data_IF_225479184814
#
_entry.id   IF_225479184814
#
_cell.length_a   1.000
_cell.length_b   1.000
_cell.length_c   1.000
_cell.angle_alpha   90.00
_cell.angle_beta   90.00
_cell.angle_gamma   90.00
#
_symmetry.space_group_name_H-M   'P 1'
#
loop_
_entity.id
_entity.type
_entity.pdbx_description
1 polymer ?
#
# COMPACT_ATOMS: atom_id res chain seq x y z
N UNK A 1 35.92 -47.91 -15.38
CA UNK A 1 34.76 -47.07 -15.43
C UNK A 1 33.74 -47.15 -13.97
N UNK A 2 34.03 -47.85 -13.00
CA UNK A 2 33.45 -48.12 -11.62
C UNK A 2 33.72 -46.46 -10.74
N UNK A 3 35.10 -46.12 -10.61
CA UNK A 3 35.39 -45.35 -10.01
C UNK A 3 34.59 -43.64 -10.25
N UNK A 4 33.98 -43.59 -11.61
CA UNK A 4 33.59 -42.38 -11.76
C UNK A 4 32.31 -41.88 -11.19
N UNK A 5 30.92 -43.40 -10.99
CA UNK A 5 30.11 -43.48 -9.83
C UNK A 5 30.09 -42.80 -8.72
N UNK A 6 30.95 -43.00 -7.59
CA UNK A 6 30.76 -42.45 -6.40
C UNK A 6 31.18 -41.32 -6.32
N UNK A 7 32.25 -41.06 -7.20
CA UNK A 7 32.47 -39.49 -7.05
C UNK A 7 31.15 -38.43 -7.57
N UNK A 8 30.21 -38.86 -8.61
CA UNK A 8 29.00 -38.26 -8.95
C UNK A 8 27.84 -38.21 -7.84
N UNK A 9 27.87 -39.49 -7.57
CA UNK A 9 26.69 -39.93 -5.80
C UNK A 9 27.63 -38.54 -4.98
N UNK A 10 28.84 -38.59 -4.25
CA UNK A 10 29.26 -37.66 -3.63
C UNK A 10 28.67 -36.18 -4.11
N UNK A 11 28.95 -36.01 -5.74
CA UNK A 11 28.50 -33.94 -5.52
C UNK A 11 26.98 -34.06 -5.46
N UNK A 12 26.47 -35.47 -6.18
CA UNK A 12 24.43 -34.82 -5.86
C UNK A 12 24.33 -34.83 -4.63
N UNK A 13 24.63 -35.84 -3.85
CA UNK A 13 24.06 -35.30 -1.99
C UNK A 13 24.73 -34.28 -1.60
N UNK A 14 26.22 -33.97 -1.80
CA UNK A 14 26.09 -32.15 -1.42
C UNK A 14 25.43 -31.57 -1.84
N UNK A 15 24.71 -31.17 -3.31
CA UNK A 15 23.90 -30.24 -3.61
C UNK A 15 22.92 -30.46 -3.25
N UNK A 16 22.09 -32.00 -2.91
CA UNK A 16 20.83 -32.33 -2.18
C UNK A 16 21.03 -31.30 -0.71
N UNK A 17 22.05 -31.90 -0.16
CA UNK A 17 21.97 -30.86 1.08
C UNK A 17 22.03 -29.53 1.21
N UNK A 18 22.79 -29.34 0.14
CA UNK A 18 22.68 -27.23 -0.22
C UNK A 18 21.06 -27.04 -0.20
N UNK A 19 20.66 -27.73 -1.32
CA UNK A 19 19.22 -27.43 -1.71
C UNK A 19 18.38 -27.81 -0.64
N UNK A 20 18.65 -28.49 0.92
CA UNK A 20 17.66 -28.62 1.63
C UNK A 20 18.03 -27.58 2.50
N UNK A 21 18.99 -27.26 2.68
CA UNK A 21 19.38 -26.42 3.91
C UNK A 21 18.77 -24.61 3.21
N UNK A 22 18.79 -24.26 1.85
CA UNK A 22 18.24 -23.43 1.64
C UNK A 22 16.71 -23.33 1.64
N UNK A 23 16.05 -24.38 1.14
CA UNK A 23 15.11 -24.64 1.25
C UNK A 23 14.10 -24.78 2.29
N UNK A 24 14.84 -25.59 3.45
CA UNK A 24 14.46 -24.75 4.80
C UNK A 24 14.83 -23.70 5.55
N UNK A 25 15.43 -22.92 4.99
CA UNK A 25 15.86 -21.75 5.38
C UNK A 25 14.98 -20.66 5.85
N UNK A 26 14.83 -20.17 7.24
CA UNK A 26 14.05 -18.91 7.54
C UNK A 26 13.12 -18.32 6.56
N UNK A 27 11.85 -17.59 6.50
CA UNK A 27 11.37 -16.83 5.70
C UNK A 27 12.05 -15.53 5.68
N UNK A 28 12.18 -15.07 6.02
CA UNK A 28 12.87 -14.22 6.65
C UNK A 28 14.05 -14.21 5.68
N UNK A 29 14.77 -14.93 5.46
CA UNK A 29 16.21 -15.02 4.56
C UNK A 29 15.52 -14.56 2.98
N UNK A 30 14.67 -15.24 2.87
CA UNK A 30 14.42 -15.62 1.37
C UNK A 30 13.59 -13.47 1.28
N UNK A 31 12.67 -13.11 2.26
CA UNK A 31 12.18 -11.60 2.55
C UNK A 31 14.00 -10.79 2.03
N UNK A 32 14.49 -10.86 3.04
CA UNK A 32 15.70 -10.03 3.46
C UNK A 32 16.55 -10.49 1.83
N UNK A 33 16.53 -11.26 1.77
CA UNK A 33 17.79 -11.94 0.17
C UNK A 33 17.45 -10.83 -0.89
N UNK A 34 16.01 -10.95 -1.50
CA UNK A 34 15.07 -10.33 -2.19
C UNK A 34 15.10 -8.95 -2.28
N UNK A 35 14.97 -8.81 -0.56
CA UNK A 35 14.61 -7.15 -0.51
C UNK A 35 16.18 -6.38 -0.92
N UNK A 36 17.05 -7.18 -0.25
CA UNK A 36 18.39 -6.72 -1.11
C UNK A 36 19.10 -6.35 -2.18
N UNK A 37 18.37 -7.71 -3.15
CA UNK A 37 18.66 -7.35 -4.30
C UNK A 37 17.39 -6.46 -4.90
N UNK A 38 16.48 -6.10 -4.96
CA UNK A 38 16.21 -4.72 -5.22
C UNK A 38 16.48 -3.84 -4.73
N UNK A 39 17.31 -3.77 -3.47
CA UNK A 39 18.19 -2.34 -3.40
C UNK A 39 19.15 -2.88 -3.99
N UNK A 40 19.99 -3.51 -4.28
CA UNK A 40 21.66 -3.77 -5.18
C UNK A 40 20.64 -3.07 -6.53
N UNK A 41 19.86 -3.45 -7.00
CA UNK A 41 19.63 -3.12 -8.56
C UNK A 41 19.27 -1.59 -8.77
N UNK A 42 18.76 -1.58 -7.69
CA UNK A 42 17.45 0.19 -7.94
C UNK A 42 18.65 1.36 -7.29
N UNK A 43 19.78 0.87 -6.44
CA UNK A 43 20.03 1.95 -5.67
C UNK A 43 21.77 1.56 -5.86
N UNK A 44 22.31 0.71 -5.42
CA UNK A 44 23.60 0.35 -5.64
C UNK A 44 24.34 -0.09 -6.97
N UNK A 45 23.63 -0.88 -7.88
CA UNK A 45 24.20 -0.78 -9.24
C UNK A 45 23.98 0.87 -10.27
N UNK A 46 22.85 1.42 -10.13
CA UNK A 46 23.34 2.75 -10.45
C UNK A 46 23.84 3.59 -9.89
N UNK A 47 23.77 3.63 -8.71
CA UNK A 47 24.78 4.75 -7.98
C UNK A 47 26.62 4.35 -8.08
N UNK A 48 26.66 3.46 -7.82
CA UNK A 48 28.08 2.79 -7.52
C UNK A 48 29.34 2.29 -8.49
N UNK A 49 28.07 1.49 -9.99
CA UNK A 49 28.52 0.44 -10.35
C UNK A 49 28.22 1.33 -12.12
N UNK A 50 27.55 1.98 -12.24
CA UNK A 50 27.23 3.07 -13.39
C UNK A 50 28.41 3.97 -14.02
N UNK A 51 29.38 4.35 -14.49
CA UNK A 51 30.66 4.61 -14.91
C UNK A 51 29.91 6.00 -15.30
N UNK A 52 28.75 6.24 -15.66
CA UNK A 52 28.62 7.40 -16.85
C UNK A 52 27.57 7.93 -15.33
N UNK A 53 27.14 7.47 -14.15
CA UNK A 53 26.21 7.72 -13.47
C UNK A 53 27.07 7.95 -11.93
N UNK A 54 28.27 7.22 -11.88
CA UNK A 54 28.93 7.15 -10.43
C UNK A 54 28.56 8.47 -9.80
N UNK A 55 28.33 8.11 -8.32
CA UNK A 55 27.90 8.58 -7.52
C UNK A 55 27.21 10.50 -7.62
N UNK A 56 26.45 10.13 -8.75
CA UNK A 56 25.37 11.53 -9.27
C UNK A 56 24.47 11.03 -8.15
N UNK A 57 24.08 11.45 -6.68
CA UNK A 57 22.73 11.76 -6.50
C UNK A 57 21.77 12.49 -7.35
N UNK A 58 20.91 11.78 -8.20
CA UNK A 58 19.86 12.83 -9.48
C UNK A 58 18.48 13.19 -7.56
N UNK A 59 18.00 14.51 -8.55
CA UNK A 59 17.17 14.91 -7.66
C UNK A 59 16.32 13.64 -8.17
N UNK A 60 15.65 12.73 -6.54
CA UNK A 60 15.26 11.83 -7.01
C UNK A 60 13.24 12.17 -6.40
N UNK A 61 13.16 13.57 -6.10
CA UNK A 61 12.30 14.03 -6.00
C UNK A 61 12.19 15.24 -6.58
N UNK A 62 11.30 15.97 -7.26
CA UNK A 62 11.58 17.25 -7.81
C UNK A 62 10.90 18.27 -6.72
N UNK A 63 11.40 18.75 -6.09
CA UNK A 63 11.51 19.95 -4.94
C UNK A 63 10.40 20.81 -5.26
N UNK A 64 9.66 21.48 -5.17
CA UNK A 64 8.44 22.46 -5.21
C UNK A 64 9.30 23.81 -4.12
N UNK A 65 9.40 24.82 -4.93
CA UNK A 65 9.55 25.94 -4.31
C UNK A 65 8.27 26.87 -4.07
N UNK A 66 7.34 27.10 -3.18
CA UNK A 66 8.00 26.91 -1.58
C UNK A 66 7.44 25.32 -1.51
N UNK A 67 7.86 24.71 -0.35
CA UNK A 67 7.72 23.21 0.13
C UNK A 67 6.52 22.99 0.94
N UNK A 68 5.81 22.19 0.69
CA UNK A 68 4.18 21.79 1.15
C UNK A 68 3.40 22.30 0.25
N UNK A 69 3.78 22.37 -1.04
CA UNK A 69 2.39 22.53 -2.29
C UNK A 69 1.36 22.41 -2.05
N UNK A 70 1.20 21.00 -1.65
CA UNK A 70 -0.25 20.63 -1.17
C UNK A 70 -0.89 21.43 0.30
N UNK A 71 -0.19 21.03 0.87
CA UNK A 71 -0.83 21.75 2.59
C UNK A 71 -1.27 23.14 1.95
N UNK A 72 -0.07 24.02 1.18
CA UNK A 72 -0.24 25.69 1.04
C UNK A 72 -1.83 25.31 0.28
N UNK A 73 -2.21 24.50 -0.64
CA UNK A 73 -3.40 24.41 -1.37
C UNK A 73 -4.11 24.07 -0.22
N UNK A 74 -4.67 22.78 0.77
CA UNK A 74 -5.47 22.88 1.66
C UNK A 74 -5.67 24.38 2.73
N UNK A 75 -4.81 25.09 3.02
CA UNK A 75 -4.63 26.03 3.41
C UNK A 75 -5.35 27.48 2.71
N UNK A 76 -4.94 27.45 1.89
CA UNK A 76 -5.99 28.44 0.53
C UNK A 76 -7.00 28.25 0.51
N UNK A 77 -7.63 27.09 0.63
CA UNK A 77 -8.61 26.18 0.49
C UNK A 77 -9.72 26.71 2.38
N UNK A 78 -8.88 26.42 3.48
CA UNK A 78 -9.42 26.87 4.74
C UNK A 78 -9.42 28.15 4.90
N UNK A 79 -8.87 28.89 3.70
CA UNK A 79 -8.70 30.60 4.59
C UNK A 79 -10.30 30.96 3.61
N UNK A 80 -10.25 30.17 2.55
CA UNK A 80 -11.25 30.90 1.65
C UNK A 80 -12.59 30.74 2.33
N UNK A 81 -12.49 29.62 2.75
CA UNK A 81 -13.58 29.06 3.72
C UNK A 81 -14.29 29.63 4.70
N UNK A 82 -12.91 30.26 5.18
CA UNK A 82 -13.16 30.88 6.36
C UNK A 82 -13.58 32.68 6.38
N UNK A 83 -12.93 33.01 5.22
CA UNK A 83 -13.16 34.52 4.49
C UNK A 83 -14.38 35.24 3.76
N UNK A 84 -15.17 34.03 3.00
CA UNK A 84 -16.04 34.11 2.23
C UNK A 84 -16.88 33.13 2.43
N UNK A 85 -16.83 31.61 2.86
CA UNK A 85 -18.07 30.69 3.21
C UNK A 85 -17.62 29.92 1.63
N UNK A 86 -16.77 29.91 0.81
CA UNK A 86 -16.35 29.38 -0.58
C UNK A 86 -15.92 27.91 -0.09
N UNK A 87 -16.69 26.74 -0.47
CA UNK A 87 -16.06 25.44 -0.67
C UNK A 87 -16.01 25.13 -2.30
N UNK A 88 -15.02 25.16 -2.45
CA UNK A 88 -14.28 24.17 -4.25
C UNK A 88 -13.30 23.29 -4.17
N UNK A 89 -13.61 22.50 -3.73
CA UNK A 89 -12.29 21.02 -3.87
C UNK A 89 -12.50 19.40 -3.88
N UNK A 90 -12.12 18.64 -3.94
CA UNK A 90 -12.36 17.27 -4.40
C UNK A 90 -12.21 16.49 -3.00
N UNK A 91 -11.65 17.03 -1.68
CA UNK A 91 -11.55 16.40 -0.98
C UNK A 91 -13.12 16.83 -0.04
N UNK A 92 -13.05 15.50 1.14
CA UNK A 92 -14.23 15.39 2.32
C UNK A 92 -14.29 16.96 3.08
N UNK A 93 -15.28 17.42 3.74
CA UNK A 93 -15.33 19.20 4.15
C UNK A 93 -14.57 18.84 5.41
N UNK A 94 -14.59 17.84 5.81
CA UNK A 94 -13.10 18.14 7.22
C UNK A 94 -12.12 18.50 6.94
N UNK A 95 -11.20 18.54 5.68
CA UNK A 95 -9.79 19.27 5.43
C UNK A 95 -10.07 20.31 5.36
N UNK A 96 -10.64 20.93 4.63
CA UNK A 96 -10.96 22.91 4.80
C UNK A 96 -11.27 22.84 6.42
N UNK A 97 -11.83 22.18 6.75
CA UNK A 97 -12.49 22.61 8.43
C UNK A 97 -11.30 22.76 9.37
N UNK A 98 -10.27 21.70 9.06
CA UNK A 98 -9.22 21.32 10.32
C UNK A 98 -8.17 22.75 9.47
N UNK A 99 -8.08 22.74 8.34
CA UNK A 99 -7.49 24.19 8.03
C UNK A 99 -8.09 25.51 8.62
N UNK A 100 -9.33 25.61 8.54
CA UNK A 100 -9.30 26.67 9.07
C UNK A 100 -9.30 27.57 10.07
N UNK A 101 -8.38 27.06 11.40
CA UNK A 101 -8.02 27.55 12.40
C UNK A 101 -7.04 27.94 11.80
N UNK A 102 -6.44 27.25 10.81
CA UNK A 102 -4.76 27.96 10.46
C UNK A 102 -4.75 29.19 9.46
N UNK A 103 -5.96 29.57 8.89
CA UNK A 103 -5.75 30.58 8.01
C UNK A 103 -5.33 31.93 8.54
N UNK A 104 -4.46 32.52 9.44
CA UNK A 104 -4.26 33.23 9.92
C UNK A 104 -2.69 32.92 10.31
N UNK A 105 -2.25 31.67 10.10
CA UNK A 105 -1.16 31.13 10.51
C UNK A 105 -0.13 31.13 9.30
N UNK A 106 1.48 31.93 9.47
CA UNK A 106 2.20 31.75 8.13
C UNK A 106 2.12 30.52 7.64
N UNK A 107 2.15 30.16 6.47
CA UNK A 107 1.88 28.98 5.76
C UNK A 107 3.42 27.88 6.34
N UNK A 108 4.51 28.43 6.12
CA UNK A 108 5.87 28.20 6.70
C UNK A 108 5.42 27.45 7.86
N UNK A 109 5.02 28.12 9.39
CA UNK A 109 4.82 27.81 10.74
C UNK A 109 4.12 26.60 10.41
N UNK A 110 2.91 26.75 9.57
CA UNK A 110 1.65 25.46 9.49
C UNK A 110 2.62 24.44 9.25
N UNK A 111 3.21 24.32 8.25
CA UNK A 111 4.64 23.20 7.41
C UNK A 111 5.56 22.61 8.09
N UNK A 112 5.69 23.02 9.07
CA UNK A 112 6.94 22.77 10.46
C UNK A 112 5.88 21.83 11.25
N UNK A 113 4.87 22.43 11.75
CA UNK A 113 4.21 21.59 12.70
C UNK A 113 3.65 20.32 11.58
N UNK A 114 2.87 20.74 11.12
CA UNK A 114 2.07 19.46 9.91
C UNK A 114 3.31 18.47 9.47
N UNK A 115 4.83 18.85 9.05
CA UNK A 115 5.39 17.82 8.89
C UNK A 115 5.64 16.85 10.43
N UNK A 116 6.02 17.43 11.31
CA UNK A 116 6.41 16.52 12.84
C UNK A 116 4.83 16.15 12.94
N UNK A 117 4.19 16.48 12.49
CA UNK A 117 2.52 15.23 12.54
C UNK A 117 3.17 14.33 11.81
N UNK A 118 2.84 14.20 10.44
CA UNK A 118 3.07 13.36 9.60
C UNK A 118 4.27 12.07 10.52
N UNK A 119 5.46 12.87 10.69
CA UNK A 119 6.61 12.25 11.28
C UNK A 119 5.85 10.89 12.38
N UNK A 120 5.24 11.82 13.20
CA UNK A 120 4.75 11.19 14.32
C UNK A 120 3.58 10.19 13.72
N UNK A 121 2.30 10.53 12.99
CA UNK A 121 1.74 9.37 12.24
C UNK A 121 2.60 8.54 12.06
N UNK A 122 3.53 8.25 11.24
CA UNK A 122 4.39 7.43 10.61
C UNK A 122 4.79 6.99 11.06
N UNK A 123 5.28 7.13 12.65
CA UNK A 123 6.23 6.25 13.72
C UNK A 123 4.89 5.24 14.07
N UNK A 124 3.45 5.65 14.28
CA UNK A 124 2.81 5.12 14.77
C UNK A 124 2.07 4.29 13.87
N UNK A 125 2.26 4.38 12.35
CA UNK A 125 1.15 3.34 11.73
C UNK A 125 2.47 2.53 11.29
N UNK A 126 3.87 2.44 11.16
CA UNK A 126 4.87 1.80 10.09
C UNK A 126 5.83 0.77 11.29
N UNK A 127 5.74 1.80 12.77
CA UNK A 127 6.27 1.36 13.98
C UNK A 127 5.35 0.65 15.31
N UNK A 128 4.86 1.91 15.91
CA UNK A 128 4.13 1.62 16.97
C UNK A 128 3.01 0.41 16.98
N UNK A 129 1.68 0.60 16.30
CA UNK A 129 0.42 -0.39 15.63
C UNK A 129 1.04 -1.44 15.31
N UNK A 130 2.46 -1.57 14.47
CA UNK A 130 2.11 -2.93 14.24
C UNK A 130 2.71 -3.73 14.82
N UNK A 131 3.83 -3.25 16.09
CA UNK A 131 4.82 -4.17 16.75
C UNK A 131 3.22 -4.53 17.77
N UNK A 132 2.10 -3.74 18.41
CA UNK A 132 1.40 -4.16 19.20
C UNK A 132 0.37 -5.34 18.67
N UNK A 133 0.25 -5.07 16.96
CA UNK A 133 -0.65 -5.95 16.19
C UNK A 133 0.32 -7.52 16.17
N UNK A 134 1.22 -7.82 15.85
CA UNK A 134 1.93 -8.42 15.34
C UNK A 134 2.82 -8.99 17.05
N UNK A 135 3.01 -9.87 17.65
CA UNK A 135 3.20 -10.24 18.46
C UNK A 135 4.42 -11.66 18.90
N UNK A 136 4.93 -11.85 17.54
CA UNK A 136 6.09 -12.31 17.40
C UNK A 136 7.41 -11.88 17.15
N UNK A 137 8.66 -12.26 17.62
CA UNK A 137 9.34 -11.69 17.74
C UNK A 137 10.43 -11.00 16.89
N UNK A 138 10.34 -12.17 15.54
CA UNK A 138 10.73 -12.08 14.21
C UNK A 138 10.03 -11.38 13.64
N UNK A 139 8.57 -10.91 13.54
CA UNK A 139 7.55 -10.08 13.23
C UNK A 139 7.74 -8.85 13.21
N UNK A 140 8.13 -8.11 14.51
CA UNK A 140 8.36 -7.15 15.40
C UNK A 140 9.99 -6.68 14.89
N UNK A 141 10.99 -7.36 14.79
CA UNK A 141 12.25 -7.49 14.00
C UNK A 141 12.38 -6.96 12.54
N UNK A 142 11.04 -7.80 12.00
CA UNK A 142 11.21 -7.08 10.69
C UNK A 142 10.41 -5.81 10.16
N UNK A 143 9.60 -5.33 11.37
CA UNK A 143 8.35 -4.34 11.12
C UNK A 143 9.68 -2.94 11.15
N UNK A 144 10.71 -3.36 12.34
CA UNK A 144 11.42 -2.59 12.70
C UNK A 144 12.43 -2.13 11.48
N UNK A 145 13.01 -3.04 11.03
CA UNK A 145 13.80 -3.19 9.74
C UNK A 145 12.56 -2.09 9.01
N UNK A 146 11.12 -2.54 8.62
CA UNK A 146 10.80 -1.87 7.78
C UNK A 146 10.37 -0.03 7.71
N UNK A 147 10.46 -0.33 9.18
CA UNK A 147 9.94 1.01 9.70
C UNK A 147 11.38 2.04 9.22
N UNK A 148 12.55 1.53 9.28
CA UNK A 148 14.09 2.28 8.94
C UNK A 148 13.99 1.91 7.52
N UNK A 149 13.69 1.13 6.88
CA UNK A 149 13.31 1.16 5.06
C UNK A 149 12.50 2.00 4.74
N UNK A 150 11.50 2.28 5.61
CA UNK A 150 9.99 3.32 5.03
C UNK A 150 10.66 4.82 5.42
N UNK A 151 11.77 5.05 6.42
CA UNK A 151 12.01 6.19 6.62
C UNK A 151 12.56 6.99 6.11
N UNK A 152 13.29 6.44 5.46
CA UNK A 152 14.08 6.81 4.12
C UNK A 152 13.84 6.40 2.81
N UNK A 153 12.21 6.01 2.74
CA UNK A 153 12.27 5.95 1.24
C UNK A 153 11.55 7.03 0.58
N UNK A 154 11.55 7.02 -1.06
CA UNK A 154 11.01 8.09 -1.71
C UNK A 154 9.31 8.40 -1.36
N UNK A 155 8.64 7.29 -1.15
CA UNK A 155 6.96 7.55 -0.72
C UNK A 155 7.16 8.52 0.77
N UNK A 156 7.91 8.22 1.34
CA UNK A 156 7.63 9.11 3.25
C UNK A 156 7.83 10.56 2.56
N UNK A 157 9.47 10.73 2.36
CA UNK A 157 9.82 11.97 2.10
C UNK A 157 9.10 12.50 0.53
N UNK A 158 8.31 11.98 -0.21
CA UNK A 158 7.84 12.59 -0.59
C UNK A 158 5.99 13.37 -0.16
N UNK A 159 5.46 12.34 0.52
CA UNK A 159 4.60 12.99 1.57
C UNK A 159 5.25 13.91 2.32
N UNK A 160 6.36 14.21 3.03
CA UNK A 160 6.54 15.12 3.74
C UNK A 160 6.36 16.45 3.04
N UNK A 161 7.79 16.32 1.75
CA UNK A 161 7.95 17.59 0.89
C UNK A 161 6.28 18.11 0.53
N UNK A 162 5.81 17.42 -0.06
CA UNK A 162 4.08 17.71 -0.60
C UNK A 162 3.35 18.39 0.39
N UNK A 163 3.84 18.04 2.35
CA UNK A 163 2.57 18.20 3.34
C UNK A 163 1.24 17.65 2.77
N UNK A 164 1.34 16.15 2.80
CA UNK A 164 -0.10 15.45 2.58
C UNK A 164 -0.74 14.84 3.62
N UNK A 165 -1.73 13.65 3.41
CA UNK A 165 -2.58 13.73 4.78
C UNK A 165 -2.58 11.99 4.63
N UNK A 166 -1.97 11.29 4.38
CA UNK A 166 -2.19 10.05 4.00
C UNK A 166 -2.41 9.59 5.07
N UNK A 167 -0.45 9.53 5.27
CA UNK A 167 -0.07 8.84 6.50
C UNK A 167 -1.19 9.33 7.85
N UNK A 168 -1.83 10.62 8.10
CA UNK A 168 -2.28 10.77 8.87
C UNK A 168 -3.41 10.21 8.86
N UNK A 169 -4.69 10.39 7.44
CA UNK A 169 -5.69 9.27 7.46
C UNK A 169 -5.60 7.58 7.81
N UNK A 170 -4.14 7.01 7.18
CA UNK A 170 -4.20 5.75 7.63
C UNK A 170 -4.02 5.81 9.03
N UNK A 171 -2.98 6.18 9.85
CA UNK A 171 -3.49 6.33 11.24
C UNK A 171 -4.33 6.38 11.52
N UNK A 172 -5.52 7.13 11.26
CA UNK A 172 -6.75 7.06 11.66
C UNK A 172 -7.54 5.86 11.71
N UNK A 173 -7.15 5.17 10.67
CA UNK A 173 -7.95 4.17 10.39
C UNK A 173 -7.41 2.81 11.01
N UNK A 174 -5.53 2.59 10.77
CA UNK A 174 -5.31 1.07 11.84
C UNK A 174 -5.36 2.05 13.15
N UNK A 175 -5.70 2.81 13.65
CA UNK A 175 -5.82 2.70 15.28
C UNK A 175 -6.93 2.45 15.72
N UNK A 176 -8.07 2.56 14.81
CA UNK A 176 -9.62 2.24 14.81
C UNK A 176 -9.73 0.83 14.57
N UNK A 177 -9.04 0.34 13.53
CA UNK A 177 -8.70 -1.12 13.65
C UNK A 177 -8.61 -1.66 14.90
N UNK A 178 -7.05 -1.00 14.87
CA UNK A 178 -6.95 -1.76 16.21
C UNK A 178 -7.66 -1.82 17.49
N UNK A 179 -8.48 -0.29 17.60
CA UNK A 179 -9.23 -0.50 18.92
C UNK A 179 -10.63 -1.27 18.87
N UNK A 180 -10.85 -1.38 17.61
CA UNK A 180 -12.14 -2.45 17.42
C UNK A 180 -11.76 -3.86 17.71
N UNK A 181 -10.24 -4.26 17.00
CA UNK A 181 -10.34 -5.83 17.85
C UNK A 181 -9.59 -6.09 19.02
N UNK A 182 -9.01 -5.48 19.45
CA UNK A 182 -7.75 -5.10 20.70
C UNK A 182 -8.61 -4.79 22.17
N UNK A 183 -9.44 -3.61 21.29
CA UNK A 183 -10.01 -2.76 23.04
C UNK A 183 -11.57 -2.69 22.74
N UNK A 184 -12.30 -4.10 23.06
CA UNK A 184 -13.62 -4.33 22.25
C UNK A 184 -14.50 -3.17 23.08
N UNK A 185 -14.42 -2.77 24.27
CA UNK A 185 -14.96 -1.36 24.99
C UNK A 185 -14.57 -0.10 24.66
N UNK A 186 -13.81 0.31 23.41
CA UNK A 186 -13.18 1.36 22.96
C UNK A 186 -14.17 1.43 21.60
N UNK A 187 -15.02 0.18 21.37
CA UNK A 187 -15.55 0.24 19.63
C UNK A 187 -16.08 1.68 19.17
N UNK A 188 -16.84 1.98 20.06
CA UNK A 188 -17.34 3.70 19.37
C UNK A 188 -16.19 4.79 19.30
N UNK A 189 -15.20 4.87 19.81
CA UNK A 189 -13.78 5.68 19.89
C UNK A 189 -13.96 5.02 17.86
N UNK A 190 -13.17 3.56 17.89
CA UNK A 190 -13.30 3.05 17.17
C UNK A 190 -13.79 3.59 15.60
N UNK A 191 -15.02 3.47 16.20
CA UNK A 191 -15.87 4.12 14.74
C UNK A 191 -16.08 5.63 14.55
N UNK A 192 -15.48 6.58 15.28
CA UNK A 192 -15.26 7.80 15.37
C UNK A 192 -13.95 7.89 14.52
N UNK A 193 -12.93 7.49 14.79
CA UNK A 193 -11.64 7.54 14.46
C UNK A 193 -11.62 6.76 12.35
N UNK A 194 -12.25 6.07 12.38
CA UNK A 194 -12.45 5.49 11.64
C UNK A 194 -12.94 6.58 10.34
N UNK A 195 -14.21 7.14 11.19
CA UNK A 195 -15.13 8.25 9.69
C UNK A 195 -14.08 9.54 9.84
N UNK A 196 -13.35 9.40 11.08
CA UNK A 196 -12.11 11.20 10.33
C UNK A 196 -10.92 10.49 9.85
N UNK A 197 -10.69 9.28 9.26
CA UNK A 197 -9.72 8.90 8.57
C UNK A 197 -10.36 8.96 6.89
N UNK A 198 -12.03 8.68 7.04
CA UNK A 198 -12.31 8.77 5.65
C UNK A 198 -13.02 9.95 5.57
N UNK A 199 -12.80 11.08 6.07
CA UNK A 199 -13.24 12.59 5.63
C UNK A 199 -12.09 13.06 6.24
N UNK A 200 -10.69 12.74 6.03
CA UNK A 200 -9.48 13.15 5.36
C UNK A 200 -9.49 12.82 3.78
N UNK A 201 -9.47 11.37 3.98
CA UNK A 201 -9.09 10.89 2.67
C UNK A 201 -10.30 9.74 2.43
N UNK A 202 -10.95 9.82 0.92
CA UNK A 202 -11.98 8.85 0.53
C UNK A 202 -11.45 7.62 0.60
N UNK A 203 -10.43 6.82 0.51
CA UNK A 203 -9.94 5.84 -0.13
C UNK A 203 -9.42 4.52 0.94
N UNK A 204 -9.75 5.40 2.20
CA UNK A 204 -9.78 4.29 3.42
C UNK A 204 -10.81 3.62 3.60
N UNK A 205 -11.95 4.11 3.38
CA UNK A 205 -13.42 3.78 3.14
C UNK A 205 -13.52 2.00 3.05
N UNK A 206 -12.89 1.59 1.97
CA UNK A 206 -12.56 -0.18 1.99
C UNK A 206 -12.07 -0.73 3.22
N UNK A 207 -11.20 0.01 4.07
CA UNK A 207 -11.52 -0.88 5.46
C UNK A 207 -12.35 -0.76 6.47
N UNK A 208 -13.53 -0.61 5.97
CA UNK A 208 -14.99 -0.88 6.43
C UNK A 208 -14.87 -2.16 6.70
N UNK A 209 -14.75 -3.04 5.76
CA UNK A 209 -14.59 -4.86 6.31
C UNK A 209 -13.53 -5.27 7.14
N UNK A 210 -12.49 -4.40 7.51
CA UNK A 210 -11.76 -4.78 8.76
C UNK A 210 -12.76 -4.71 10.01
N UNK A 211 -13.76 -3.90 10.25
CA UNK A 211 -14.68 -3.62 11.35
C UNK A 211 -15.55 -5.22 11.31
N UNK A 212 -15.65 -6.20 10.66
CA UNK A 212 -15.98 -7.68 10.80
C UNK A 212 -15.42 -8.44 12.33
N UNK A 213 -15.87 -8.93 13.32
CA UNK A 213 -16.01 -9.32 14.38
C UNK A 213 -15.80 -10.90 13.99
N UNK A 214 -17.18 -11.65 13.47
CA UNK A 214 -17.44 -12.84 13.36
C UNK A 214 -18.33 -12.92 12.28
N UNK A 215 -17.56 -13.72 11.14
CA UNK A 215 -18.38 -13.58 9.83
C UNK A 215 -19.93 -14.33 9.87
N UNK A 216 -20.68 -15.08 10.98
CA UNK A 216 -21.47 -15.61 11.41
C UNK A 216 -22.66 -15.01 11.33
N UNK A 217 -22.54 -13.73 12.23
CA UNK A 217 -22.80 -12.66 12.84
C UNK A 217 -22.99 -11.75 11.73
N UNK A 218 -23.74 -12.06 10.08
CA UNK A 218 -24.01 -10.88 8.99
C UNK A 218 -25.07 -9.87 9.58
N UNK A 219 -26.16 -10.15 10.01
CA UNK A 219 -26.65 -8.70 10.52
C UNK A 219 -25.80 -7.80 11.17
N UNK A 220 -25.64 -8.45 12.91
CA UNK A 220 -24.66 -7.71 12.89
C UNK A 220 -23.15 -6.50 12.61
N UNK A 221 -22.83 -7.22 11.90
CA UNK A 221 -21.97 -6.71 10.49
C UNK A 221 -22.46 -5.77 9.58
N UNK A 222 -23.41 -6.13 8.98
CA UNK A 222 -24.29 -5.53 8.10
C UNK A 222 -24.57 -3.87 8.99
N UNK A 223 -25.27 -4.34 10.26
CA UNK A 223 -25.80 -3.08 10.95
C UNK A 223 -24.77 -1.60 11.46
N UNK A 224 -23.21 -2.34 11.74
CA UNK A 224 -22.21 -1.78 11.95
C UNK A 224 -22.04 -0.61 10.40
N UNK A 225 -21.71 -1.51 9.41
CA UNK A 225 -21.81 -1.04 8.41
C UNK A 225 -22.86 0.03 7.77
N UNK A 226 -23.92 -0.04 8.10
CA UNK A 226 -24.91 0.60 7.73
C UNK A 226 -24.83 1.70 8.83
N UNK A 227 -24.61 1.93 10.21
CA UNK A 227 -24.27 2.79 10.97
C UNK A 227 -23.52 3.82 10.59
N UNK A 228 -21.85 3.27 10.47
CA UNK A 228 -20.79 3.84 9.91
C UNK A 228 -21.42 4.52 8.50
N UNK A 229 -22.01 3.56 7.37
CA UNK A 229 -22.16 4.77 6.30
C UNK A 229 -22.80 6.11 6.53
N UNK A 230 -24.05 5.84 7.13
CA UNK A 230 -24.92 6.50 7.96
C UNK A 230 -24.05 7.58 8.81
N UNK A 231 -23.42 7.45 9.77
CA UNK A 231 -22.18 8.74 10.26
C UNK A 231 -21.66 9.66 9.21
N UNK A 232 -20.92 8.83 8.42
CA UNK A 232 -20.23 9.81 7.38
C UNK A 232 -20.95 10.14 6.12
N UNK A 233 -22.05 9.75 6.39
CA UNK A 233 -22.87 10.47 5.32
C UNK A 233 -23.37 12.00 5.63
N UNK A 234 -23.65 11.57 7.32
CA UNK A 234 -24.21 12.79 8.33
C UNK A 234 -23.27 13.88 8.49
N UNK A 235 -21.84 13.22 8.06
CA UNK A 235 -20.89 14.09 8.52
C UNK A 235 -20.22 15.09 7.22
N UNK A 236 -20.97 14.23 6.03
CA UNK A 236 -20.65 15.24 4.83
C UNK A 236 -21.37 16.78 4.61
N UNK A 237 -22.48 16.24 5.52
CA UNK A 237 -23.94 17.27 5.30
C UNK A 237 -23.32 18.62 6.52
N UNK A 238 -22.63 18.19 7.45
CA UNK A 238 -22.22 19.26 8.79
C UNK A 238 -22.69 20.64 8.36
N UNK A 239 -21.61 20.71 7.21
CA UNK A 239 -21.69 21.99 6.46
C UNK A 239 -22.79 22.47 5.76
N UNK A 240 -24.15 21.67 5.70
CA UNK A 240 -25.16 22.05 4.48
C UNK A 240 -25.31 20.87 2.99
N UNK A 241 -25.47 21.19 2.36
CA UNK A 241 -25.65 20.90 1.20
C UNK A 241 -24.51 20.94 0.00
N UNK A 242 -24.30 22.44 0.02
CA UNK A 242 -23.56 22.51 -0.79
C UNK A 242 -22.31 22.17 -1.21
N UNK A 243 -21.44 21.94 -0.02
CA UNK A 243 -20.04 21.90 0.15
C UNK A 243 -19.90 20.44 -0.13
N UNK A 244 -21.29 19.31 0.08
CA UNK A 244 -21.47 18.28 -0.27
C UNK A 244 -21.40 18.17 -2.22
N UNK A 245 -22.27 18.97 -2.41
CA UNK A 245 -22.52 19.23 -3.97
C UNK A 245 -20.72 19.16 -4.79
N UNK A 246 -20.32 20.66 -4.38
CA UNK A 246 -18.70 21.11 -4.67
C UNK A 246 -18.28 20.06 -4.51
N UNK A 247 -18.09 18.92 -3.57
CA UNK A 247 -17.23 18.13 -3.68
C UNK A 247 -17.23 17.20 -4.16
N UNK A 248 -18.53 16.56 -4.32
CA UNK A 248 -19.10 14.79 -5.62
C UNK A 248 -18.38 16.02 -7.13
N UNK A 249 -19.31 17.25 -7.38
CA UNK A 249 -18.72 17.92 -8.26
C UNK A 249 -16.73 17.72 -9.12
N UNK A 250 -15.95 17.98 -7.87
CA UNK A 250 -14.10 18.08 -7.48
C UNK A 250 -14.27 16.76 -8.23
N UNK A 251 -14.54 15.69 -7.66
CA UNK A 251 -14.39 14.19 -7.80
C UNK A 251 -14.45 13.74 -9.08
N UNK A 252 -15.77 14.18 -9.51
CA UNK A 252 -16.26 14.14 -10.99
C UNK A 252 -15.24 14.73 -12.08
N UNK A 253 -15.17 15.66 -11.86
CA UNK A 253 -14.07 16.71 -12.82
C UNK A 253 -12.54 16.04 -12.77
N UNK A 254 -11.81 15.53 -11.52
CA UNK A 254 -10.66 14.67 -11.18
C UNK A 254 -10.67 13.43 -12.21
N UNK A 255 -12.09 13.10 -11.90
CA UNK A 255 -12.26 11.09 -12.50
C UNK A 255 -12.20 11.70 -14.60
N UNK A 256 -12.60 12.88 -14.54
CA UNK A 256 -13.09 13.20 -16.28
C UNK A 256 -11.63 14.02 -16.48
N UNK A 257 -10.89 14.85 -16.23
CA UNK A 257 -10.16 15.65 -16.99
C UNK A 257 -8.64 14.92 -16.55
N UNK A 258 -7.91 14.35 -18.17
CA UNK A 258 -6.60 13.53 -17.98
C UNK A 258 -5.91 14.94 -17.51
N UNK A 259 -6.22 15.40 -16.09
CA UNK A 259 -5.04 16.77 -15.80
C UNK A 259 -3.98 16.51 -14.95
N UNK A 260 -4.08 15.62 -14.25
CA UNK A 260 -2.84 15.02 -13.45
C UNK A 260 -2.24 13.45 -14.05
N UNK A 261 -1.68 13.45 -14.70
CA UNK A 261 -1.05 12.29 -15.60
C UNK A 261 0.46 12.30 -15.22
N UNK A 262 1.17 11.24 -14.25
CA UNK A 262 2.71 11.38 -13.86
C UNK A 262 2.94 10.50 -13.91
N UNK A 263 4.21 9.99 -14.02
CA UNK A 263 4.72 8.93 -14.18
C UNK A 263 4.66 8.26 -12.31
N UNK A 264 5.00 9.22 -11.26
CA UNK A 264 4.94 9.06 -9.82
C UNK A 264 3.07 8.85 -9.47
N UNK A 265 2.73 8.54 -10.07
CA UNK A 265 0.92 8.25 -9.94
C UNK A 265 0.71 7.04 -10.31
N UNK A 266 0.65 5.89 -9.50
CA UNK A 266 0.82 4.06 -9.83
C UNK A 266 -0.74 3.98 -9.55
N UNK A 267 -1.77 4.13 -9.61
CA UNK A 267 -3.18 4.22 -9.95
C UNK A 267 -3.23 3.56 -11.40
N UNK A 268 -4.46 2.50 -11.53
CA UNK A 268 -4.40 2.19 -13.04
C UNK A 268 -4.92 3.32 -13.82
N UNK A 269 -5.71 3.71 -13.45
CA UNK A 269 -6.18 5.13 -14.70
C UNK A 269 -5.04 5.60 -15.00
N UNK A 270 -3.92 6.33 -14.31
CA UNK A 270 -2.88 6.88 -14.65
C UNK A 270 -1.91 6.23 -15.39
N UNK A 271 -1.36 4.82 -15.10
CA UNK A 271 -0.78 3.98 -15.98
C UNK A 271 -1.47 3.81 -17.58
N UNK A 272 -2.72 3.64 -17.60
CA UNK A 272 -3.42 3.57 -18.96
C UNK A 272 -3.02 4.72 -19.80
N UNK A 273 -3.47 5.89 -19.04
CA UNK A 273 -3.34 7.16 -19.88
C UNK A 273 -1.96 7.58 -20.03
N UNK A 274 -0.91 7.12 -19.35
CA UNK A 274 0.47 6.87 -19.64
C UNK A 274 0.98 6.22 -21.11
N UNK A 275 0.63 4.69 -20.85
CA UNK A 275 0.67 3.81 -21.58
C UNK A 275 0.15 4.54 -23.37
N UNK A 276 -1.05 5.28 -23.07
CA UNK A 276 -1.58 6.06 -24.17
C UNK A 276 -0.74 7.14 -24.63
N UNK A 277 -0.18 8.16 -23.99
CA UNK A 277 0.60 9.02 -23.91
C UNK A 277 1.89 8.64 -24.81
N UNK A 278 2.18 7.25 -24.70
CA UNK A 278 3.34 7.00 -24.94
C UNK A 278 4.94 7.29 -24.29
N UNK A 279 4.51 7.14 -23.18
CA UNK A 279 5.79 7.11 -21.87
C UNK A 279 6.50 6.23 -22.10
N UNK A 280 5.75 5.16 -22.22
CA UNK A 280 6.79 3.96 -22.62
C UNK A 280 7.04 3.26 -23.96
N UNK A 281 7.10 3.89 -24.91
CA UNK A 281 7.59 4.02 -26.67
C UNK A 281 9.09 3.78 -26.28
N UNK A 282 9.99 4.25 -25.69
CA UNK A 282 11.25 3.94 -25.86
C UNK A 282 11.74 2.54 -25.08
N UNK A 283 10.56 2.01 -25.05
CA UNK A 283 11.38 0.49 -24.36
C UNK A 283 10.69 -0.42 -25.23
N UNK A 284 9.94 -0.05 -26.18
CA UNK A 284 9.54 -0.91 -27.48
C UNK A 284 10.28 -0.67 -28.75
N UNK A 285 11.77 0.22 -29.01
CA UNK A 285 12.40 0.83 -29.99
C UNK A 285 12.85 -0.97 -30.79
N UNK A 286 12.14 -2.47 -30.51
CA UNK A 286 12.79 -3.35 -30.99
C UNK A 286 11.38 -3.65 -31.96
N UNK A 287 11.41 -3.71 -33.12
CA UNK A 287 10.12 -3.81 -34.30
C UNK A 287 8.95 -5.04 -33.78
N UNK A 288 9.33 -6.06 -32.71
CA UNK A 288 8.36 -6.73 -32.53
C UNK A 288 7.83 -6.27 -30.98
N UNK A 289 8.14 -5.41 -30.23
CA UNK A 289 7.81 -4.83 -29.30
C UNK A 289 6.87 -3.58 -29.93
N UNK A 290 7.80 -2.67 -31.03
CA UNK A 290 6.76 -1.88 -31.67
C UNK A 290 5.03 -2.18 -31.94
N UNK A 291 4.99 -3.82 -32.32
CA UNK A 291 3.10 -4.00 -32.66
C UNK A 291 2.55 -4.27 -31.28
N UNK A 292 2.92 -4.58 -30.33
CA UNK A 292 2.84 -5.12 -28.89
C UNK A 292 2.40 -3.74 -28.23
N UNK A 293 3.15 -2.55 -28.51
CA UNK A 293 2.88 -1.38 -28.20
C UNK A 293 1.43 -0.66 -28.60
N UNK A 294 1.44 -0.93 -29.65
CA UNK A 294 0.66 -0.22 -31.00
C UNK A 294 -0.68 -0.96 -30.12
N UNK A 295 -0.77 -2.30 -30.20
CA UNK A 295 -1.60 -3.13 -29.79
C UNK A 295 -1.93 -2.65 -27.84
N UNK A 296 -1.51 -2.95 -27.36
CA UNK A 296 -1.77 -2.26 -25.92
C UNK A 296 -2.42 -0.36 -25.96
N UNK A 297 -2.24 0.33 -26.56
CA UNK A 297 -2.54 1.69 -26.84
C UNK A 297 -3.88 1.67 -27.68
N UNK A 298 -3.93 0.54 -27.92
CA UNK A 298 -5.36 0.42 -29.05
C UNK A 298 -6.08 -0.12 -28.35
N UNK A 299 -5.66 -0.40 -27.37
CA UNK A 299 -6.81 -1.64 -26.27
C UNK A 299 -6.28 -0.89 -24.61
N UNK A 300 -5.71 0.19 -24.52
CA UNK A 300 -5.67 0.65 -23.35
C UNK A 300 -6.68 1.10 -22.06
N UNK A 301 -8.12 1.02 -22.62
CA UNK A 301 -9.12 1.21 -22.11
C UNK A 301 -9.20 -0.56 -21.44
N UNK A 302 -9.57 -1.07 -21.86
CA UNK A 302 -9.70 -2.74 -21.95
C UNK A 302 -8.70 -3.69 -21.13
N UNK A 303 -7.45 -2.96 -20.91
CA UNK A 303 -6.85 -3.60 -20.07
C UNK A 303 -7.02 -2.52 -18.98
N UNK A 304 -7.14 -1.17 -18.51
CA UNK A 304 -7.40 -0.65 -17.59
C UNK A 304 -8.85 -1.64 -16.71
N UNK A 305 -9.63 -1.61 -17.66
CA UNK A 305 -10.73 -2.40 -17.07
C UNK A 305 -10.19 -3.76 -16.57
N UNK A 306 -9.79 -4.58 -17.39
CA UNK A 306 -9.39 -5.74 -17.18
C UNK A 306 -8.51 -5.60 -15.53
N UNK A 307 -7.33 -4.65 -15.50
CA UNK A 307 -6.58 -4.54 -14.45
C UNK A 307 -7.72 -4.18 -12.79
N UNK A 308 -8.48 -3.39 -13.31
CA UNK A 308 -9.61 -3.23 -12.28
C UNK A 308 -10.18 -3.87 -11.59
N UNK A 309 -10.73 -4.86 -12.24
CA UNK A 309 -12.10 -5.93 -12.45
C UNK A 309 -10.64 -7.57 -12.04
N UNK A 310 -9.68 -7.40 -11.97
CA UNK A 310 -8.38 -8.12 -11.36
C UNK A 310 -8.27 -7.79 -10.05
N UNK A 311 -7.79 -6.58 -9.71
CA UNK A 311 -8.10 -6.11 -8.24
C UNK A 311 -9.18 -6.28 -7.48
N UNK A 312 -10.01 -5.60 -7.80
CA UNK A 312 -11.22 -6.46 -7.39
C UNK A 312 -11.51 -7.93 -6.97
N UNK A 313 -11.11 -8.74 -8.00
CA UNK A 313 -11.49 -10.02 -7.60
C UNK A 313 -10.27 -10.38 -6.24
N UNK A 314 -9.36 -10.21 -6.70
CA UNK A 314 -8.35 -10.43 -5.73
C UNK A 314 -8.92 -9.96 -3.98
N UNK A 315 -9.30 -8.68 -4.15
CA UNK A 315 -10.19 -8.29 -2.76
C UNK A 315 -10.98 -9.65 -2.33
N UNK A 316 -12.18 -9.41 -3.08
CA UNK A 316 -13.13 -10.67 -3.05
C UNK A 316 -12.70 -11.91 -2.98
N UNK A 317 -12.17 -12.26 -3.50
CA UNK A 317 -11.71 -13.53 -3.21
C UNK A 317 -10.77 -13.69 -1.80
N UNK A 318 -10.41 -12.81 -0.92
CA UNK A 318 -9.82 -12.51 -0.06
C UNK A 318 -10.58 -12.60 1.04
N UNK A 319 -11.67 -12.02 1.07
CA UNK A 319 -12.83 -11.46 2.01
C UNK A 319 -13.99 -12.98 1.82
N UNK A 320 -14.15 -13.62 0.79
CA UNK A 320 -14.62 -14.93 0.73
C UNK A 320 -13.94 -16.06 1.23
N UNK A 321 -12.37 -16.10 1.16
CA UNK A 321 -12.28 -17.04 1.69
C UNK A 321 -11.99 -16.54 3.37
N UNK A 322 -12.03 -15.63 3.83
CA UNK A 322 -12.35 -15.21 5.37
C UNK A 322 -13.88 -15.23 5.99
N UNK A 323 -15.03 -15.52 4.45
CA UNK A 323 -16.21 -15.60 5.08
C UNK A 323 -16.17 -17.39 5.12
N UNK A 324 -15.70 -18.12 4.18
CA UNK A 324 -15.40 -19.61 4.39
C UNK A 324 -14.62 -20.01 5.46
N UNK A 325 -13.51 -19.41 5.67
CA UNK A 325 -13.21 -19.82 7.02
C UNK A 325 -13.08 -19.45 8.02
N UNK A 326 -14.27 -18.42 8.49
CA UNK A 326 -15.14 -17.84 9.20
C UNK A 326 -13.73 -17.07 10.29
N UNK A 327 -12.76 -16.35 9.26
CA UNK A 327 -11.80 -15.80 10.45
C UNK A 327 -12.14 -14.78 11.31
N UNK A 328 -12.13 -14.94 12.58
CA UNK A 328 -12.93 -13.90 13.46
C UNK A 328 -11.26 -13.01 13.86
N UNK A 329 -11.42 -11.75 14.29
CA UNK A 329 -10.85 -10.71 15.02
C UNK A 329 -9.92 -10.30 13.39
N UNK A 330 -9.06 -9.73 13.87
CA UNK A 330 -7.93 -8.70 13.05
C UNK A 330 -7.53 -9.91 11.95
N UNK A 331 -7.82 -9.38 10.66
CA UNK A 331 -7.39 -10.36 9.39
C UNK A 331 -6.43 -9.37 8.60
N UNK A 332 -5.13 -10.31 9.03
CA UNK A 332 -3.80 -9.64 8.59
C UNK A 332 -4.11 -9.96 6.78
N UNK A 333 -4.33 -10.79 6.62
CA UNK A 333 -4.54 -10.84 4.84
C UNK A 333 -5.57 -10.04 3.93
N UNK A 334 -6.98 -9.53 4.56
CA UNK A 334 -7.44 -8.61 4.06
C UNK A 334 -7.36 -7.12 4.46
N UNK A 335 -6.70 -7.28 5.41
CA UNK A 335 -5.87 -5.62 5.84
C UNK A 335 -4.47 -5.42 4.72
N UNK A 336 -3.58 -6.17 4.36
CA UNK A 336 -2.94 -6.13 3.53
C UNK A 336 -3.86 -5.94 2.24
N UNK A 337 -4.15 -6.60 1.12
CA UNK A 337 -4.99 -6.58 0.07
C UNK A 337 -6.20 -5.35 0.26
N UNK A 338 -6.41 -4.92 1.40
CA UNK A 338 -7.47 -3.63 1.63
C UNK A 338 -6.74 -2.47 0.89
N UNK A 339 -5.27 -3.04 1.67
CA UNK A 339 -4.10 -1.44 1.52
C UNK A 339 -3.69 -1.69 0.01
N UNK A 340 -3.55 -2.30 -0.65
CA UNK A 340 -2.77 -2.52 -1.88
C UNK A 340 -4.35 -1.82 -3.14
N UNK A 341 -5.58 -2.26 -2.54
CA UNK A 341 -6.51 -2.20 -3.91
C UNK A 341 -6.53 -0.86 -3.19
N UNK A 342 -6.60 -0.48 -2.54
CA UNK A 342 -6.84 1.51 -1.74
C UNK A 342 -5.77 2.53 -2.79
N UNK A 343 -4.53 1.80 -2.97
CA UNK A 343 -3.35 2.62 -3.60
C UNK A 343 -3.63 2.43 -5.31
N UNK A 344 -4.53 1.11 -5.68
CA UNK A 344 -4.59 1.06 -7.17
C UNK A 344 -5.70 1.80 -7.44
N UNK A 345 -6.99 1.38 -6.85
CA UNK A 345 -8.19 2.23 -7.59
C UNK A 345 -8.33 3.92 -7.76
N UNK A 346 -7.95 4.53 -6.44
CA UNK A 346 -8.16 5.67 -7.11
C UNK A 346 -7.76 6.25 -7.97
N UNK A 347 -8.31 7.35 -8.72
CA UNK A 347 -7.59 8.23 -10.15
C UNK A 347 -6.42 8.79 -9.94
N UNK A 348 -6.28 9.59 -8.79
CA UNK A 348 -4.87 10.06 -8.22
C UNK A 348 -4.68 9.13 -7.16
N UNK A 349 -3.30 8.53 -6.97
CA UNK A 349 -2.74 7.59 -5.87
C UNK A 349 -1.20 7.97 -6.32
N UNK A 350 -0.21 8.77 -6.17
CA UNK A 350 0.64 9.34 -6.19
C UNK A 350 1.31 8.64 -4.83
N UNK A 351 2.67 8.39 -5.51
CA UNK A 351 3.77 7.65 -4.66
C UNK A 351 3.87 8.32 -3.28
N UNK A 352 3.83 9.10 -3.10
CA UNK A 352 3.54 9.33 -1.42
C UNK A 352 2.84 8.56 -0.61
N UNK A 353 1.36 7.63 -1.14
CA UNK A 353 0.65 7.18 -0.53
C UNK A 353 1.01 5.70 -0.59
N UNK A 354 2.73 5.78 -0.64
CA UNK A 354 3.13 4.06 -1.03
C UNK A 354 3.97 4.03 0.78
N UNK A 355 4.02 5.32 1.29
CA UNK A 355 4.46 5.53 2.84
C UNK A 355 3.91 4.40 3.81
N UNK A 356 2.38 4.16 3.14
CA UNK A 356 1.35 3.14 4.22
C UNK A 356 1.71 2.00 3.74
N UNK A 357 2.75 1.41 2.89
CA UNK A 357 2.82 0.44 2.80
C UNK A 357 3.29 -0.83 3.53
N UNK A 358 4.58 -0.26 3.85
CA UNK A 358 4.92 -0.89 5.00
C UNK A 358 4.95 -1.39 6.12
N UNK A 359 3.73 -1.04 6.47
CA UNK A 359 2.89 -1.31 7.72
C UNK A 359 1.84 -2.93 7.62
N UNK A 360 1.12 -2.37 6.10
CA UNK A 360 0.33 -3.45 5.68
C UNK A 360 1.80 -5.23 5.39
N UNK A 361 2.47 -4.42 4.88
CA UNK A 361 3.11 -5.64 4.40
C UNK A 361 3.85 -6.20 5.65
N UNK A 362 4.38 -5.07 6.83
CA UNK A 362 5.00 -5.72 7.77
C UNK A 362 4.10 -6.49 8.70
N UNK A 363 2.66 -6.56 8.98
CA UNK A 363 1.88 -6.93 9.90
C UNK A 363 1.66 -8.20 9.33
N UNK A 364 1.33 -8.47 7.75
CA UNK A 364 0.61 -9.37 6.87
C UNK A 364 2.00 -10.46 7.18
N UNK A 365 3.28 -10.05 6.86
CA UNK A 365 4.32 -11.08 6.60
C UNK A 365 4.98 -11.51 8.42
N UNK A 366 4.69 -10.50 9.39
CA UNK A 366 5.13 -10.69 10.62
C UNK A 366 4.15 -11.48 11.40
N UNK A 367 3.38 -11.27 11.10
CA UNK A 367 1.97 -12.49 11.62
C UNK A 367 2.28 -14.44 11.08
N UNK A 368 2.98 -14.08 9.44
CA UNK A 368 3.33 -15.14 9.47
C UNK A 368 4.65 -15.82 9.00
N UNK A 369 5.67 -15.70 10.08
CA UNK A 369 6.82 -15.46 9.72
C UNK A 369 7.70 -16.63 10.24
N UNK A 370 6.69 -17.33 10.47
CA UNK A 370 6.89 -19.22 11.61
C UNK A 370 5.95 -20.21 10.74
N UNK A 371 5.17 -19.51 9.58
CA UNK A 371 4.14 -20.56 9.44
C UNK A 371 4.67 -21.42 8.39
N UNK A 372 5.16 -22.40 8.88
CA UNK A 372 5.83 -23.69 7.47
C UNK A 372 4.04 -24.16 6.85
N UNK A 373 4.49 -23.86 5.65
CA UNK A 373 3.35 -24.59 4.37
C UNK A 373 3.37 -25.50 4.36
N UNK A 374 2.93 -26.51 4.19
CA UNK A 374 2.66 -28.02 3.55
C UNK A 374 3.76 -28.07 2.33
N UNK A 375 4.53 -28.98 2.55
CA UNK A 375 5.93 -29.26 2.24
C UNK A 375 5.48 -29.03 0.30
N UNK A 376 4.33 -29.70 -0.12
CA UNK A 376 4.16 -29.53 -1.53
C UNK A 376 3.75 -27.74 -1.98
N UNK A 377 3.38 -27.08 -1.02
CA UNK A 377 3.70 -25.58 -1.12
C UNK A 377 4.74 -24.70 -0.96
N UNK A 378 5.79 -25.40 -0.13
CA UNK A 378 6.96 -24.52 0.37
C UNK A 378 7.69 -23.71 -0.85
N UNK A 379 8.13 -24.29 -1.88
CA UNK A 379 9.17 -23.56 -3.02
C UNK A 379 8.16 -22.62 -3.12
N UNK A 380 6.62 -22.75 -3.64
CA UNK A 380 5.75 -21.84 -4.41
C UNK A 380 5.46 -20.59 -2.98
N UNK A 381 5.44 -20.53 -1.71
CA UNK A 381 5.34 -19.73 -1.38
C UNK A 381 6.23 -18.84 -0.79
N UNK A 382 7.79 -19.81 -0.88
CA UNK A 382 9.06 -18.75 -0.96
C UNK A 382 8.96 -17.96 -2.22
N UNK A 383 8.65 -17.96 -3.35
CA UNK A 383 8.84 -17.75 -4.43
C UNK A 383 7.62 -16.31 -4.46
N UNK A 384 6.77 -16.49 -3.77
CA UNK A 384 5.93 -15.35 -3.38
C UNK A 384 5.97 -14.55 -2.47
N UNK A 385 6.77 -14.44 -1.27
CA UNK A 385 7.47 -13.95 -0.51
C UNK A 385 8.23 -12.51 -1.36
N UNK A 386 9.19 -14.03 -1.75
CA UNK A 386 10.39 -13.13 -2.45
C UNK A 386 10.35 -12.12 -3.52
N UNK A 387 8.70 -12.51 -4.13
CA UNK A 387 8.04 -11.44 -5.23
C UNK A 387 7.27 -10.13 -4.28
N UNK A 388 6.71 -10.21 -3.20
CA UNK A 388 6.42 -9.90 -2.57
C UNK A 388 7.55 -8.50 -1.83
N UNK A 389 8.87 -9.48 -1.42
CA UNK A 389 9.54 -8.05 -0.96
C UNK A 389 10.55 -7.62 -1.94
N UNK A 390 10.40 -8.49 -3.11
CA UNK A 390 11.38 -7.42 -3.99
C UNK A 390 10.36 -6.29 -4.76
N UNK A 391 9.07 -6.59 -4.81
CA UNK A 391 8.39 -5.63 -5.53
C UNK A 391 8.12 -4.47 -4.30
N UNK A 392 8.07 -4.40 -2.59
CA UNK A 392 7.80 -3.40 -1.72
C UNK A 392 9.22 -2.88 -2.28
N UNK A 393 9.79 -3.71 -1.83
CA UNK A 393 11.47 -2.94 -1.88
C UNK A 393 11.71 -2.07 -3.05
N UNK A 394 11.39 -2.44 -4.29
CA UNK A 394 11.09 -1.82 -5.54
C UNK A 394 10.43 -0.38 -5.72
N UNK A 395 9.27 0.11 -4.68
CA UNK A 395 8.32 0.64 -4.58
C UNK A 395 9.18 1.47 -3.27
N UNK A 396 10.33 1.52 -2.95
CA UNK A 396 10.76 2.70 -1.68
C UNK A 396 11.70 3.72 -2.36
N UNK A 397 11.83 3.26 -3.66
CA UNK A 397 12.87 3.74 -4.84
C UNK A 397 12.16 5.00 -5.57
N UNK A 398 12.87 6.23 -6.07
CA UNK A 398 12.05 6.89 -7.00
C UNK A 398 12.02 6.34 -8.27
N UNK A 399 11.19 6.37 -9.01
CA UNK A 399 11.09 6.54 -10.68
C UNK A 399 12.46 6.97 -11.30
N UNK A 400 13.08 7.78 -10.97
CA UNK A 400 14.17 8.48 -11.61
C UNK A 400 15.44 7.17 -11.27
N UNK A 401 15.09 6.20 -10.43
CA UNK A 401 16.26 5.21 -9.90
C UNK A 401 15.79 3.83 -10.54
N UNK A 402 14.89 3.92 -11.31
CA UNK A 402 14.23 2.46 -11.81
C UNK A 402 14.62 2.48 -13.63
N UNK A 403 14.73 1.11 -13.78
CA UNK A 403 14.46 0.82 -15.44
C UNK A 403 13.20 1.43 -16.14
N UNK A 404 12.86 2.01 -17.36
CA UNK A 404 11.76 1.91 -18.14
C UNK A 404 9.97 1.87 -17.61
N UNK A 405 10.71 0.63 -17.51
CA UNK A 405 9.55 -0.45 -17.13
C UNK A 405 8.94 -0.38 -15.88
N UNK A 406 9.59 -0.05 -14.76
CA UNK A 406 9.73 0.24 -13.50
C UNK A 406 9.00 1.24 -12.43
N UNK A 407 9.37 2.34 -13.62
CA UNK A 407 9.58 3.60 -13.30
C UNK A 407 7.68 4.34 -12.32
N UNK A 408 6.87 3.63 -13.07
CA UNK A 408 5.68 3.30 -12.10
C UNK A 408 5.54 2.21 -11.53
N UNK A 409 4.81 2.24 -10.62
CA UNK A 409 5.11 1.66 -9.41
C UNK A 409 3.52 0.48 -9.55
N UNK A 410 2.65 0.74 -10.46
CA UNK A 410 1.41 -0.16 -10.73
C UNK A 410 1.98 -1.87 -10.75
N UNK A 411 2.92 -2.19 -11.31
CA UNK A 411 3.17 -3.68 -11.78
C UNK A 411 3.47 -4.22 -10.13
N UNK A 412 4.59 -3.44 -9.56
CA UNK A 412 4.96 -3.86 -8.21
C UNK A 412 3.49 -4.00 -6.97
N UNK A 413 2.91 -2.68 -6.98
CA UNK A 413 1.62 -3.22 -6.41
C UNK A 413 0.79 -4.36 -6.79
N UNK A 414 0.58 -4.32 -8.00
CA UNK A 414 -0.12 -5.89 -8.27
C UNK A 414 1.00 -7.22 -8.29
N UNK A 415 2.03 -7.17 -8.44
CA UNK A 415 2.80 -8.16 -8.19
C UNK A 415 2.09 -8.50 -6.55
N UNK A 416 2.31 -7.83 -5.54
CA UNK A 416 2.37 -7.86 -4.42
C UNK A 416 0.72 -8.40 -3.85
N UNK A 417 -0.44 -7.90 -4.73
CA UNK A 417 -1.49 -7.96 -4.63
C UNK A 417 -1.75 -9.75 -5.01
N UNK A 418 -1.32 -9.96 -6.18
CA UNK A 418 -1.23 -11.60 -6.57
C UNK A 418 -0.78 -12.38 -5.65
N UNK A 419 0.19 -11.96 -5.35
CA UNK A 419 0.74 -12.88 -4.14
C UNK A 419 0.22 -12.59 -3.22
N UNK A 420 0.16 -11.68 -2.13
CA UNK A 420 -0.68 -12.07 -1.05
C UNK A 420 -2.22 -12.88 -1.33
N UNK A 421 -2.88 -12.88 -2.63
CA UNK A 421 -3.54 -13.05 -2.60
C UNK A 421 -3.86 -14.70 -2.36
N UNK A 422 -2.83 -15.41 -3.23
CA UNK A 422 -2.24 -16.66 -3.30
C UNK A 422 -1.96 -17.04 -1.98
N UNK A 423 -1.69 -16.33 -1.46
CA UNK A 423 -0.76 -17.01 0.10
C UNK A 423 -2.19 -17.15 0.85
N UNK A 424 -3.08 -16.24 0.71
CA UNK A 424 -4.80 -16.21 1.73
C UNK A 424 -5.32 -17.62 1.07
N UNK A 425 -5.27 -17.76 -0.28
CA UNK A 425 -5.71 -19.22 -0.86
C UNK A 425 -4.81 -20.67 -0.50
N UNK A 426 -4.12 -20.27 -0.11
CA UNK A 426 -2.92 -21.59 0.46
C UNK A 426 -3.63 -22.15 1.49
N UNK A 427 -3.42 -23.78 1.26
CA UNK A 427 -3.63 -24.68 2.23
C UNK A 427 -2.61 -24.17 3.67
N UNK A 428 -3.43 -23.88 4.51
CA UNK A 428 -2.87 -24.10 6.15
C UNK A 428 -2.46 -25.00 6.32
N UNK A 429 -1.39 -25.38 7.30
CA UNK A 429 -0.46 -26.74 7.59
C UNK A 429 -1.61 -27.58 8.27
N UNK A 430 -1.57 -28.76 8.37
CA UNK A 430 -2.55 -29.58 8.90
C UNK A 430 -2.38 -29.94 10.56
N UNK A 431 -1.32 -29.15 11.05
CA UNK A 431 -1.22 -28.92 13.02
C UNK A 431 -1.81 -27.99 13.46
N UNK A 432 -2.69 -27.34 12.94
CA UNK A 432 -3.45 -25.74 12.79
C UNK A 432 -5.09 -26.84 13.07
N UNK A 433 -4.95 -27.83 12.44
CA UNK A 433 -6.38 -28.79 12.81
C UNK A 433 -6.92 -29.52 13.96
N UNK A 434 -5.31 -30.02 14.54
CA UNK A 434 -5.11 -30.94 15.48
C UNK A 434 -5.46 -29.52 17.09
N UNK A 435 -4.82 -28.60 16.84
CA UNK A 435 -5.15 -27.62 18.26
C UNK A 435 -6.76 -26.76 18.04
N UNK A 436 -7.12 -26.57 16.95
CA UNK A 436 -8.60 -26.36 16.87
C UNK A 436 -9.96 -27.96 17.29
N UNK A 437 -9.12 -28.96 16.95
CA UNK A 437 -10.05 -29.88 17.25
C UNK A 437 -10.08 -30.32 18.88
N UNK A 438 -8.95 -29.74 19.83
CA UNK A 438 -8.56 -29.74 21.03
C UNK A 438 -9.21 -28.50 22.11
N UNK A 439 -10.27 -27.67 21.63
CA UNK A 439 -11.00 -26.07 21.73
C UNK A 439 -12.32 -26.41 21.12
#
# INVERSE_FOLDING_TARGET
MMKNSWYWRQIWNKLKNIFIVIYDAPILYWFFGSFLAAYFLFFISPVFLNSEQSMKFGPYLDAITPIGGDLRLFLSMGRAFANQGEFANAYPPLVTLLMTPFASVDPADVYKAFAAVIFLSYLCIAFILPSLIVKKQQGILLIIALFFAGLFSYGFHFEMERGQFNVIAFQFVLMAIYLFHFKPKSRFIAYVLFSIGVHIKIYPLIFIFMFIDDWREWKTNFKRFTGIGILNFLFLLVLGYQPVRAFLEGITNITTLASYVWIGNHSIKSFILLLQAGQFQAIFFNYQLVAVHGWAVENATMIGSALTILSLLCFLLVVFRSFQKNIKGFNSDMFVVSTIVALLVPAISHDYTLSVLGSAVGIAIGNRIDLNPAPSFRLLYIFLISLISFAYSSSLFSYTNKPLLLQNNLPALMIMLFSFTIIALLPKPAQDRIALLDK
#
